data_IF_338351027493
#
_entry.id   IF_338351027493
#
_cell.length_a   1.000
_cell.length_b   1.000
_cell.length_c   1.000
_cell.angle_alpha   90.00
_cell.angle_beta   90.00
_cell.angle_gamma   90.00
#
_symmetry.space_group_name_H-M   'P 1'
#
loop_
_entity.id
_entity.type
_entity.pdbx_description
1 polymer ?
#
# COMPACT_ATOMS: atom_id res chain seq x y z
N UNK A 1 -0.73 -16.89 6.40
CA UNK A 1 -0.16 -16.30 4.67
C UNK A 1 -0.29 -14.86 4.79
N UNK A 2 1.05 -14.31 4.63
CA UNK A 2 1.29 -12.88 4.61
C UNK A 2 0.39 -12.13 3.21
N UNK A 3 -0.27 -11.23 2.93
CA UNK A 3 -0.58 -10.73 1.41
C UNK A 3 -0.10 -9.05 1.14
N UNK A 4 0.85 -9.48 0.07
CA UNK A 4 1.80 -7.82 0.63
C UNK A 4 0.74 -7.07 -0.54
N UNK A 5 0.11 -5.98 0.04
CA UNK A 5 -0.52 -4.97 -0.82
C UNK A 5 0.70 -3.46 -0.73
N UNK A 6 0.97 -3.37 -2.57
CA UNK A 6 2.09 -1.98 -2.71
C UNK A 6 1.58 -1.02 -3.54
N UNK A 7 1.95 0.22 -3.01
CA UNK A 7 1.20 1.23 -3.61
C UNK A 7 2.39 2.44 -4.00
N UNK A 8 2.23 2.60 -4.92
CA UNK A 8 2.89 4.31 -5.64
C UNK A 8 2.39 4.61 -6.86
N UNK A 9 3.19 5.67 -7.26
CA UNK A 9 2.13 6.71 -8.60
C UNK A 9 3.48 6.89 -9.35
N UNK A 10 3.20 7.04 -10.72
CA UNK A 10 4.27 6.91 -11.57
C UNK A 10 3.71 8.87 -12.01
N UNK A 11 5.27 9.26 -12.47
CA UNK A 11 5.58 10.47 -13.13
C UNK A 11 4.79 10.91 -14.19
N UNK A 12 3.70 11.34 -15.21
CA UNK A 12 3.40 11.69 -16.59
C UNK A 12 3.95 11.30 -17.44
N UNK A 13 3.52 10.66 -17.86
CA UNK A 13 4.70 9.99 -19.51
C UNK A 13 4.99 9.11 -18.95
N UNK A 14 5.61 8.49 -17.94
CA UNK A 14 6.04 7.82 -17.42
C UNK A 14 5.54 6.02 -17.14
N UNK A 15 6.51 4.81 -17.59
CA UNK A 15 5.73 3.68 -17.09
C UNK A 15 6.68 2.99 -16.91
N UNK A 16 7.39 2.21 -16.19
CA UNK A 16 8.88 1.50 -15.68
C UNK A 16 8.27 -0.09 -15.69
N UNK A 17 9.18 -0.92 -15.51
CA UNK A 17 8.71 -2.49 -15.34
C UNK A 17 8.44 -2.24 -13.84
N UNK A 18 7.20 -3.16 -13.53
CA UNK A 18 6.79 -2.71 -12.21
C UNK A 18 7.35 -3.42 -10.80
N UNK A 19 8.19 -5.27 -12.03
CA UNK A 19 8.46 -5.88 -11.03
C UNK A 19 9.80 -4.96 -10.29
N UNK A 20 10.57 -4.76 -11.09
CA UNK A 20 11.65 -3.76 -10.75
C UNK A 20 11.21 -2.64 -9.74
N UNK A 21 10.53 -2.03 -10.17
CA UNK A 21 9.98 -0.65 -9.15
C UNK A 21 9.85 -1.33 -8.09
N UNK A 22 9.10 -2.07 -7.99
CA UNK A 22 8.67 -2.90 -6.37
C UNK A 22 10.07 -3.66 -5.75
N UNK A 23 10.86 -4.13 -6.15
CA UNK A 23 12.06 -5.00 -5.44
C UNK A 23 12.97 -3.42 -5.22
N UNK A 24 13.24 -2.30 -6.35
CA UNK A 24 13.62 -1.04 -5.73
C UNK A 24 13.34 -0.27 -4.46
N UNK A 25 11.99 -0.01 -4.26
CA UNK A 25 11.09 0.21 -3.15
C UNK A 25 10.99 -0.25 -2.06
N UNK A 26 10.72 -1.92 -2.23
CA UNK A 26 11.35 -3.44 -0.98
C UNK A 26 12.49 -2.70 -0.56
N UNK A 27 13.40 -2.15 -1.15
CA UNK A 27 14.95 -1.81 -0.72
C UNK A 27 15.21 -0.61 -0.32
N UNK A 28 14.07 0.21 -0.13
CA UNK A 28 14.24 1.56 0.16
C UNK A 28 14.59 2.76 -0.73
N UNK A 29 14.98 2.03 -1.90
CA UNK A 29 15.50 3.20 -3.10
C UNK A 29 14.67 3.69 -3.36
N UNK A 30 15.20 5.06 -4.01
CA UNK A 30 14.57 5.81 -4.69
C UNK A 30 14.33 5.41 -6.10
N UNK A 31 12.90 5.89 -6.79
CA UNK A 31 13.14 5.17 -8.16
C UNK A 31 12.69 6.30 -8.98
N UNK A 32 13.55 7.00 -9.92
CA UNK A 32 13.57 7.81 -11.03
C UNK A 32 12.41 7.77 -11.73
N UNK A 33 10.91 8.21 -11.79
CA UNK A 33 10.02 8.34 -12.75
C UNK A 33 8.61 7.89 -11.86
N UNK A 34 8.88 7.69 -10.40
CA UNK A 34 7.86 8.22 -9.69
C UNK A 34 7.34 9.46 -8.76
N UNK A 35 6.34 9.97 -8.55
CA UNK A 35 6.17 10.79 -7.75
C UNK A 35 6.10 10.81 -5.85
N UNK A 36 6.47 11.41 -5.27
CA UNK A 36 6.62 11.68 -4.05
C UNK A 36 4.69 11.69 -3.32
N UNK A 37 4.45 10.86 -2.71
CA UNK A 37 3.37 10.88 -2.41
C UNK A 37 2.98 11.62 -0.69
N UNK A 38 1.99 12.04 -0.33
CA UNK A 38 1.92 12.34 0.91
C UNK A 38 1.38 11.20 1.84
N UNK A 39 2.71 11.09 2.32
CA UNK A 39 2.11 9.78 2.89
C UNK A 39 1.76 9.78 4.94
N UNK A 40 1.91 11.46 5.42
CA UNK A 40 1.48 11.57 6.49
C UNK A 40 -0.17 11.63 6.62
N UNK A 41 -0.91 12.01 5.14
CA UNK A 41 -2.07 12.18 4.88
C UNK A 41 -2.65 10.82 4.79
N UNK A 42 -2.11 10.06 3.81
CA UNK A 42 -2.52 8.37 4.31
C UNK A 42 -2.33 7.94 5.26
N UNK A 43 -1.08 7.93 5.66
CA UNK A 43 -1.14 7.33 7.01
C UNK A 43 -2.50 7.49 7.86
N UNK A 44 -2.71 9.36 8.28
CA UNK A 44 -4.15 8.95 8.70
C UNK A 44 -5.25 8.65 8.79
N UNK A 45 -5.36 8.61 7.30
CA UNK A 45 -6.63 7.75 6.92
C UNK A 45 -6.72 6.54 6.76
N UNK A 46 -5.35 6.12 6.40
CA UNK A 46 -5.85 4.30 7.29
C UNK A 46 -6.01 4.21 8.11
N UNK A 47 -5.31 4.71 9.66
CA UNK A 47 -5.65 4.99 11.10
C UNK A 47 -7.18 5.10 11.07
N UNK A 48 -7.75 6.02 10.64
CA UNK A 48 -9.38 6.78 11.07
C UNK A 48 -10.06 5.46 10.19
N UNK A 49 -9.68 4.63 8.89
CA UNK A 49 -10.50 3.38 8.53
C UNK A 49 -10.76 2.55 9.53
N UNK A 50 -9.59 2.28 9.65
CA UNK A 50 -9.06 0.99 11.19
C UNK A 50 -9.23 1.17 12.63
N UNK A 51 -10.10 2.56 12.98
CA UNK A 51 -9.78 3.18 14.01
C UNK A 51 -10.60 2.05 15.37
N UNK A 52 -11.41 1.25 14.62
CA UNK A 52 -12.24 -0.03 15.19
C UNK A 52 -11.39 -0.91 15.67
N UNK A 53 -9.64 -1.56 15.27
CA UNK A 53 -9.12 -1.93 15.42
C UNK A 53 -7.62 -1.80 16.32
N UNK A 54 -6.96 -2.62 17.39
CA UNK A 54 -6.36 -2.23 18.08
C UNK A 54 -4.95 -1.74 17.65
N UNK A 55 -4.17 -0.87 17.88
CA UNK A 55 -2.98 -0.12 17.64
C UNK A 55 -2.26 -0.73 18.38
N UNK A 56 -1.51 -1.60 17.75
CA UNK A 56 -0.39 -2.17 18.68
C UNK A 56 0.97 -1.31 18.62
N UNK A 57 1.34 -0.80 17.37
CA UNK A 57 2.44 1.03 17.44
C UNK A 57 1.93 1.29 16.63
N UNK A 58 2.94 2.52 16.00
CA UNK A 58 2.93 3.38 15.49
C UNK A 58 2.40 2.68 13.71
N UNK A 59 2.70 1.57 13.13
CA UNK A 59 2.32 0.79 11.92
C UNK A 59 1.66 0.21 12.41
N UNK A 60 1.54 -0.77 13.15
CA UNK A 60 0.79 -2.16 13.33
C UNK A 60 -0.21 -2.07 14.00
N UNK A 61 -1.11 -2.62 13.05
CA UNK A 61 -2.92 -2.87 14.03
C UNK A 61 -3.06 -4.03 14.00
N UNK A 62 -3.91 -4.85 14.77
CA UNK A 62 -4.62 -6.00 14.72
C UNK A 62 -5.87 -6.06 15.60
N UNK A 63 -6.55 -6.85 14.77
CA UNK A 63 -8.09 -7.52 15.47
C UNK A 63 -8.35 -8.71 15.56
N UNK A 64 -8.06 -9.30 16.67
CA UNK A 64 -8.18 -10.83 17.16
C UNK A 64 -8.92 -11.86 16.23
N UNK A 65 -9.94 -11.26 15.73
CA UNK A 65 -11.61 -11.74 15.00
C UNK A 65 -10.88 -11.62 12.62
N UNK A 66 -10.54 -10.80 12.54
CA UNK A 66 -10.14 -10.02 11.33
C UNK A 66 -8.43 -10.05 11.18
N UNK A 67 -7.58 -10.36 11.68
CA UNK A 67 -6.02 -10.53 11.52
C UNK A 67 -5.29 -9.67 11.76
N UNK A 68 -4.76 -9.10 11.10
CA UNK A 68 -2.99 -7.79 11.38
C UNK A 68 -3.04 -7.41 10.23
N UNK A 69 -2.20 -5.76 10.60
CA UNK A 69 -1.54 -5.21 9.43
C UNK A 69 -0.29 -4.74 9.87
N UNK A 70 0.70 -4.16 8.83
CA UNK A 70 1.86 -3.53 9.02
C UNK A 70 1.84 -2.52 8.52
N UNK A 71 2.15 -1.24 8.22
CA UNK A 71 2.22 -0.05 7.37
C UNK A 71 3.55 0.12 7.02
N UNK A 72 4.54 0.06 6.29
CA UNK A 72 5.99 0.22 5.75
C UNK A 72 5.24 1.36 4.91
N UNK A 73 6.10 2.88 5.24
CA UNK A 73 6.26 4.14 3.85
C UNK A 73 7.57 4.24 3.31
N UNK A 74 7.77 5.03 2.27
CA UNK A 74 8.97 5.83 1.85
C UNK A 74 8.02 6.93 1.58
N UNK A 75 8.59 8.13 1.09
CA UNK A 75 8.31 9.51 0.25
C UNK A 75 7.78 8.59 -0.78
N UNK A 76 8.08 7.64 -1.80
CA UNK A 76 7.39 7.30 -2.91
C UNK A 76 6.67 5.58 -2.79
N UNK A 77 6.49 5.21 -1.55
CA UNK A 77 5.64 4.17 -1.88
C UNK A 77 4.97 3.84 -0.12
N UNK A 78 4.21 2.84 -0.64
CA UNK A 78 3.16 2.44 0.53
C UNK A 78 3.25 1.31 0.70
N UNK A 79 3.67 0.37 1.46
CA UNK A 79 3.03 -1.23 1.50
C UNK A 79 2.33 -1.77 3.15
N UNK A 80 1.52 -2.47 2.23
CA UNK A 80 0.75 -2.83 3.52
C UNK A 80 1.12 -4.39 3.34
N UNK A 81 1.33 -5.03 4.27
CA UNK A 81 1.56 -6.62 4.71
C UNK A 81 0.80 -6.91 5.36
N UNK A 82 -0.54 -7.21 5.30
CA UNK A 82 -1.38 -8.43 5.52
C UNK A 82 -1.60 -9.28 6.34
N UNK A 83 -2.10 -9.63 7.21
CA UNK A 83 -1.55 -11.10 8.40
C UNK A 83 -3.40 -11.50 8.21
N UNK A 84 -3.86 -12.65 7.69
CA UNK A 84 -4.93 -13.24 7.82
C UNK A 84 -6.20 -12.09 7.76
N UNK A 85 -6.12 -11.22 7.21
CA UNK A 85 -7.04 -10.09 6.64
C UNK A 85 -7.81 -10.93 5.91
N UNK A 86 -9.52 -10.52 5.47
CA UNK A 86 -10.17 -10.93 4.22
C UNK A 86 -10.34 -9.59 3.59
N UNK A 87 -10.74 -10.07 2.41
CA UNK A 87 -10.52 -9.06 1.08
C UNK A 87 -11.86 -7.82 0.88
N UNK A 88 -12.41 -7.95 1.81
CA UNK A 88 -13.02 -6.17 2.47
C UNK A 88 -12.49 -5.69 2.93
N UNK A 89 -11.28 -6.02 4.16
CA UNK A 89 -10.72 -4.96 4.62
C UNK A 89 -9.25 -4.62 4.09
N UNK A 90 -9.08 -5.75 3.05
CA UNK A 90 -7.94 -5.34 2.06
C UNK A 90 -7.79 -4.31 1.16
N UNK A 91 -9.47 -4.13 0.33
CA UNK A 91 -10.02 -3.34 -0.17
C UNK A 91 -10.09 -1.89 0.51
N UNK A 92 -9.91 -1.26 1.23
CA UNK A 92 -9.91 -0.29 2.15
C UNK A 92 -8.93 0.36 1.77
N UNK A 93 -7.61 -0.48 2.24
CA UNK A 93 -6.83 0.61 1.70
C UNK A 93 -6.39 0.79 0.11
N UNK A 94 -7.43 -0.62 -0.59
CA UNK A 94 -7.39 -0.01 -2.27
C UNK A 94 -7.61 1.25 -2.48
N UNK A 95 -9.33 1.53 -1.97
CA UNK A 95 -10.17 2.67 -1.69
C UNK A 95 -9.45 3.98 -1.06
N UNK A 96 -8.75 3.43 -0.53
CA UNK A 96 -7.66 5.10 0.16
C UNK A 96 -6.90 5.38 -0.82
N UNK A 97 -5.66 4.78 -1.21
CA UNK A 97 -4.61 4.53 -1.67
C UNK A 97 -5.24 5.24 -3.31
N UNK A 98 -6.41 4.80 -4.41
CA UNK A 98 -6.82 5.39 -5.02
C UNK A 98 -7.23 6.92 -4.83
N UNK A 99 -7.36 7.43 -3.92
CA UNK A 99 -7.98 9.03 -3.73
C UNK A 99 -6.25 9.55 -4.07
N UNK A 100 -4.98 8.80 -3.84
CA UNK A 100 -3.99 10.11 -4.32
C UNK A 100 -3.48 9.26 -5.40
N UNK A 101 -4.01 8.71 -6.38
CA UNK A 101 -3.95 8.37 -7.80
C UNK A 101 -2.59 7.21 -7.65
N UNK A 102 -2.59 6.15 -6.52
CA UNK A 102 -2.04 5.16 -5.95
C UNK A 102 -2.55 4.09 -6.81
N UNK A 103 -2.18 3.50 -7.50
CA UNK A 103 -2.98 2.06 -8.02
C UNK A 103 -2.28 0.67 -7.23
N UNK A 104 -2.82 -0.27 -7.00
CA UNK A 104 -2.34 -1.25 -6.55
C UNK A 104 -1.45 -2.31 -7.55
N UNK A 105 -0.23 -2.60 -7.08
CA UNK A 105 0.43 -3.69 -7.38
C UNK A 105 0.41 -4.98 -6.51
N UNK A 106 0.01 -6.08 -7.19
CA UNK A 106 0.60 -7.18 -6.05
C UNK A 106 1.58 -7.98 -6.74
N UNK A 107 1.86 -8.31 -6.07
CA UNK A 107 3.30 -9.10 -6.09
C UNK A 107 3.42 -10.76 -6.09
N UNK A 108 2.21 -10.95 -5.75
CA UNK A 108 1.90 -12.37 -5.70
C UNK A 108 0.89 -12.87 -7.07
N UNK A 109 0.52 -11.98 -7.92
CA UNK A 109 0.41 -12.23 -9.14
C UNK A 109 1.38 -11.78 -10.47
N UNK A 110 1.83 -10.52 -9.69
CA UNK A 110 2.86 -9.66 -10.35
C UNK A 110 2.11 -8.65 -10.97
N UNK A 111 1.16 -8.41 -11.17
CA UNK A 111 0.19 -7.79 -11.56
C UNK A 111 0.08 -6.41 -11.05
N UNK A 112 0.08 -5.08 -11.44
CA UNK A 112 -0.65 -3.75 -11.32
C UNK A 112 -1.80 -3.51 -12.24
N UNK A 113 -2.33 -2.75 -11.13
CA UNK A 113 -4.08 -2.73 -11.56
C UNK A 113 -4.17 -1.00 -11.69
N UNK A 114 -3.54 -0.55 -13.05
CA UNK A 114 -3.33 0.69 -13.43
C UNK A 114 -4.58 1.54 -13.79
N UNK A 115 -5.89 0.21 -14.12
CA UNK A 115 -7.00 0.65 -14.79
C UNK A 115 -8.71 0.55 -14.05
N UNK A 116 -9.45 1.26 -13.81
CA UNK A 116 -10.73 0.76 -13.16
C UNK A 116 -11.63 0.58 -14.00
N UNK A 117 -11.95 -0.38 -14.90
CA UNK A 117 -12.97 -0.51 -15.58
C UNK A 117 -14.35 -0.98 -14.67
#
# INVERSE_FOLDING_TARGET
MSYDLNFWKYKENVYLDNQNVYEALSDERNVEGLEDIPIHEIRKKIAEAFSDWDKVDENSFEMVAKGAFQIMTTPQFVRIDCYGMEGEDMNKFIDILDEYDCPLYDPQVGERFDNHE
#
